data_IF_042241161636
#
_entry.id   IF_042241161636
#
_cell.length_a   1.000
_cell.length_b   1.000
_cell.length_c   1.000
_cell.angle_alpha   90.00
_cell.angle_beta   90.00
_cell.angle_gamma   90.00
#
_symmetry.space_group_name_H-M   'P 1'
#
loop_
_entity.id
_entity.type
_entity.pdbx_description
1 polymer ?
#
# COMPACT_ATOMS: atom_id res chain seq x y z
N UNK A 1 0.79 4.51 -27.28
CA UNK A 1 1.92 3.57 -26.47
C UNK A 1 1.73 2.63 -25.92
N UNK A 2 2.92 1.42 -26.20
CA UNK A 2 2.22 0.01 -25.59
C UNK A 2 3.11 -0.50 -24.12
N UNK A 3 2.30 -0.44 -23.53
CA UNK A 3 3.21 -0.88 -22.20
C UNK A 3 3.25 -1.89 -21.30
N UNK A 4 4.05 -2.58 -20.82
CA UNK A 4 3.83 -3.75 -20.06
C UNK A 4 4.40 -3.28 -18.71
N UNK A 5 3.61 -3.66 -18.02
CA UNK A 5 3.28 -3.99 -16.35
C UNK A 5 4.32 -5.47 -15.86
N UNK A 6 4.87 -4.88 -14.89
CA UNK A 6 5.45 -6.96 -14.72
C UNK A 6 5.86 -6.72 -12.95
N UNK A 7 4.64 -7.72 -12.40
CA UNK A 7 5.31 -8.00 -11.06
C UNK A 7 5.55 -9.53 -10.91
N UNK A 8 6.51 -9.73 -10.20
CA UNK A 8 7.26 -10.58 -9.66
C UNK A 8 6.25 -11.47 -8.99
N UNK A 9 4.89 -12.04 -9.02
CA UNK A 9 4.02 -12.76 -8.45
C UNK A 9 3.12 -13.12 -8.99
N UNK A 10 2.68 -14.23 -8.22
CA UNK A 10 1.37 -14.89 -8.46
C UNK A 10 0.49 -14.36 -8.57
N UNK A 11 -0.51 -14.49 -9.63
CA UNK A 11 -2.16 -13.55 -9.31
C UNK A 11 -2.62 -14.69 -9.89
N UNK A 12 -3.61 -15.13 -8.89
CA UNK A 12 -5.17 -16.05 -8.74
C UNK A 12 -5.91 -15.17 -9.82
N UNK A 13 -6.40 -15.40 -10.65
CA UNK A 13 -7.45 -14.84 -11.37
C UNK A 13 -8.51 -15.91 -11.39
N UNK A 14 -8.73 -17.26 -10.75
CA UNK A 14 -9.94 -17.72 -10.91
C UNK A 14 -10.95 -17.01 -10.09
N UNK A 15 -12.26 -17.11 -10.97
CA UNK A 15 -13.65 -16.48 -11.03
C UNK A 15 -14.04 -15.12 -10.53
N UNK A 16 -13.97 -13.90 -11.47
CA UNK A 16 -13.87 -12.47 -11.64
C UNK A 16 -13.84 -11.74 -9.97
N UNK A 17 -14.06 -12.44 -9.33
CA UNK A 17 -13.28 -12.08 -7.75
C UNK A 17 -11.56 -12.33 -7.21
N UNK A 18 -10.90 -11.33 -7.67
CA UNK A 18 -9.37 -11.43 -7.25
C UNK A 18 -9.36 -11.25 -5.74
N UNK A 19 -9.82 -12.64 -4.81
CA UNK A 19 -9.94 -12.80 -3.61
C UNK A 19 -8.88 -12.64 -2.60
N UNK A 20 -7.25 -12.59 -3.11
CA UNK A 20 -6.12 -12.13 -1.63
C UNK A 20 -4.99 -11.36 -2.46
N UNK A 21 -5.23 -10.40 -3.73
CA UNK A 21 -4.14 -9.84 -3.78
C UNK A 21 -3.31 -9.17 -3.06
N UNK A 22 -1.90 -9.13 -3.00
CA UNK A 22 -0.96 -8.23 -2.02
C UNK A 22 -1.18 -6.82 -2.53
N UNK A 23 -0.58 -6.12 -2.01
CA UNK A 23 -0.41 -4.63 -1.81
C UNK A 23 -0.13 -4.01 -3.55
N UNK A 24 1.19 -4.67 -4.09
CA UNK A 24 1.85 -4.73 -4.48
C UNK A 24 1.18 -5.12 -6.06
N UNK A 25 0.59 -6.33 -6.00
CA UNK A 25 0.07 -7.07 -7.11
C UNK A 25 -1.48 -5.78 -7.20
N UNK A 26 -2.27 -5.52 -6.49
CA UNK A 26 -3.29 -4.95 -6.62
C UNK A 26 -2.77 -3.29 -7.31
N UNK A 27 -1.55 -2.52 -6.83
CA UNK A 27 -1.31 -1.42 -7.18
C UNK A 27 -0.92 -1.80 -8.61
N UNK A 28 -0.61 -2.87 -9.56
CA UNK A 28 -0.37 -3.20 -10.53
C UNK A 28 -1.37 -3.38 -11.54
N UNK A 29 -2.65 -4.11 -11.10
CA UNK A 29 -3.46 -4.10 -11.34
C UNK A 29 -4.30 -2.98 -11.72
N UNK A 30 -4.78 -1.97 -11.00
CA UNK A 30 -5.48 -0.67 -10.58
C UNK A 30 -4.57 0.33 -11.68
N UNK A 31 -3.32 0.08 -11.87
CA UNK A 31 -2.90 1.28 -12.99
C UNK A 31 -3.00 0.77 -14.01
N UNK A 32 -2.83 -0.50 -14.25
CA UNK A 32 -3.41 -1.53 -15.72
C UNK A 32 -4.48 -1.10 -16.46
N UNK A 33 -5.39 -1.06 -15.01
CA UNK A 33 -6.68 -0.95 -15.91
C UNK A 33 -7.45 0.68 -16.24
N UNK A 34 -6.34 1.42 -15.05
CA UNK A 34 -7.00 3.34 -15.48
C UNK A 34 -6.09 3.14 -16.47
N UNK A 35 -4.82 2.87 -16.99
CA UNK A 35 -4.05 3.56 -18.10
C UNK A 35 -5.01 3.19 -19.42
N UNK A 36 -5.63 1.79 -19.19
CA UNK A 36 -6.78 1.43 -20.31
C UNK A 36 -7.70 2.40 -20.65
N UNK A 37 -8.26 2.36 -19.47
CA UNK A 37 -9.21 3.95 -19.80
C UNK A 37 -8.85 5.01 -20.00
N UNK A 38 -7.27 5.53 -19.83
CA UNK A 38 -6.82 6.78 -20.52
C UNK A 38 -6.41 6.52 -21.94
N UNK A 39 -7.22 5.35 -22.44
CA UNK A 39 -6.77 4.75 -24.25
C UNK A 39 -5.16 4.15 -24.53
N UNK A 40 -4.49 3.79 -23.67
CA UNK A 40 -3.13 3.03 -23.81
C UNK A 40 -3.51 2.06 -23.79
N UNK A 41 -2.52 1.00 -24.59
CA UNK A 41 -2.53 -0.33 -24.99
C UNK A 41 -1.48 -0.80 -23.72
N UNK A 42 -2.29 -1.88 -22.63
CA UNK A 42 -1.50 -2.10 -21.58
C UNK A 42 -1.28 -3.69 -21.38
N UNK A 43 -0.50 -4.03 -21.23
CA UNK A 43 -0.54 -5.74 -20.79
C UNK A 43 0.07 -5.77 -19.15
N UNK A 44 -0.27 -6.89 -18.21
CA UNK A 44 0.42 -7.13 -17.02
C UNK A 44 0.82 -8.28 -17.35
N UNK A 45 1.80 -8.59 -16.95
CA UNK A 45 3.26 -9.99 -17.15
C UNK A 45 3.07 -10.41 -15.19
N UNK A 46 2.79 -11.19 -15.41
CA UNK A 46 2.77 -11.85 -13.80
C UNK A 46 3.36 -13.28 -14.00
N UNK A 47 3.40 -14.08 -12.68
CA UNK A 47 3.51 -15.26 -12.70
C UNK A 47 2.23 -15.83 -13.21
N UNK A 48 2.18 -16.46 -14.27
CA UNK A 48 1.09 -17.61 -14.60
C UNK A 48 1.39 -18.00 -15.78
N UNK A 49 1.30 -19.95 -15.90
CA UNK A 49 1.11 -20.81 -17.23
C UNK A 49 1.10 -20.11 -18.49
N UNK A 50 -0.19 -19.81 -18.48
CA UNK A 50 -0.66 -19.61 -19.87
C UNK A 50 -1.64 -17.68 -20.22
N UNK A 51 -1.05 -17.41 -21.07
CA UNK A 51 -2.07 -16.03 -21.38
C UNK A 51 -3.39 -16.11 -21.00
N UNK A 52 -3.83 -15.24 -20.42
CA UNK A 52 -4.86 -14.69 -19.70
C UNK A 52 -5.77 -13.83 -20.01
N UNK A 53 -6.97 -13.06 -19.95
CA UNK A 53 -7.66 -12.12 -19.82
C UNK A 53 -8.23 -11.44 -18.90
N UNK A 54 -8.14 -10.41 -18.35
CA UNK A 54 -8.77 -9.74 -16.69
C UNK A 54 -9.53 -8.93 -17.85
N UNK A 55 -10.65 -8.93 -17.51
CA UNK A 55 -11.59 -8.12 -18.02
C UNK A 55 -11.02 -7.28 -19.70
N UNK A 56 -10.71 -6.38 -19.45
CA UNK A 56 -9.83 -5.45 -20.75
C UNK A 56 -8.20 -5.47 -21.00
N UNK A 57 -8.06 -6.10 -19.80
CA UNK A 57 -6.56 -6.16 -19.43
C UNK A 57 -6.02 -7.51 -19.87
N UNK A 58 -5.21 -7.89 -21.03
CA UNK A 58 -4.43 -8.63 -21.10
C UNK A 58 -3.30 -9.15 -20.20
N UNK A 59 -3.50 -10.51 -19.71
CA UNK A 59 -2.24 -10.98 -18.65
C UNK A 59 -1.21 -12.01 -19.96
N UNK A 60 -0.29 -11.41 -19.24
CA UNK A 60 1.19 -12.64 -20.19
C UNK A 60 1.91 -13.12 -19.21
N UNK A 61 2.49 -14.52 -19.38
CA UNK A 61 3.29 -15.27 -18.76
C UNK A 61 4.87 -14.18 -18.27
N UNK A 62 5.42 -14.07 -17.10
CA UNK A 62 6.35 -13.14 -16.78
C UNK A 62 7.92 -13.62 -17.52
N UNK A 63 7.76 -14.41 -17.64
CA UNK A 63 8.91 -15.53 -18.25
C UNK A 63 9.02 -15.13 -19.92
N UNK A 64 8.00 -14.52 -20.27
CA UNK A 64 8.19 -14.33 -21.60
C UNK A 64 9.11 -12.99 -22.04
N UNK A 65 8.94 -12.15 -20.92
CA UNK A 65 9.52 -11.01 -20.96
C UNK A 65 11.27 -11.21 -20.98
N UNK A 66 11.94 -12.24 -20.41
CA UNK A 66 13.14 -12.68 -20.42
C UNK A 66 13.73 -13.73 -22.04
N UNK A 67 12.72 -13.97 -22.89
CA UNK A 67 13.01 -14.72 -24.21
C UNK A 67 12.40 -14.18 -25.00
N UNK A 68 11.78 -12.89 -25.43
CA UNK A 68 11.34 -11.57 -26.76
C UNK A 68 11.86 -10.75 -26.82
N UNK A 69 11.99 -10.57 -27.79
CA UNK A 69 12.99 -8.90 -27.83
C UNK A 69 11.39 -7.93 -27.89
N UNK A 70 11.29 -7.06 -26.60
CA UNK A 70 9.67 -6.21 -26.10
C UNK A 70 9.72 -5.27 -26.86
N UNK A 71 11.40 -5.09 -27.39
CA UNK A 71 10.81 -3.80 -28.85
C UNK A 71 10.19 -3.54 -29.90
N UNK A 72 9.49 -5.26 -30.23
CA UNK A 72 8.25 -4.94 -30.99
C UNK A 72 6.82 -5.06 -30.63
N UNK A 73 6.83 -5.22 -29.11
CA UNK A 73 5.48 -4.86 -28.45
C UNK A 73 5.42 -4.12 -27.21
N UNK A 74 5.78 -3.49 -26.95
CA UNK A 74 5.93 -2.48 -26.02
C UNK A 74 7.41 -1.47 -26.10
N UNK A 75 6.51 -0.26 -25.71
CA UNK A 75 7.29 0.94 -25.62
C UNK A 75 7.87 0.98 -24.66
N UNK A 76 7.21 0.85 -23.51
CA UNK A 76 7.58 1.06 -22.16
C UNK A 76 7.62 -0.11 -21.28
N UNK A 77 8.43 -0.83 -20.82
CA UNK A 77 8.07 -1.64 -19.53
C UNK A 77 8.71 -0.81 -18.29
N UNK A 78 7.40 -1.60 -17.39
CA UNK A 78 7.50 -0.96 -15.88
C UNK A 78 7.78 -2.43 -15.19
N UNK A 79 8.63 -2.25 -14.40
CA UNK A 79 8.78 -3.39 -13.39
C UNK A 79 8.69 -3.40 -11.82
N UNK A 80 8.19 -4.00 -11.15
CA UNK A 80 7.92 -3.28 -9.96
C UNK A 80 8.97 -4.50 -9.18
N UNK A 81 9.82 -3.65 -8.38
CA UNK A 81 10.77 -4.03 -7.56
C UNK A 81 11.77 -4.81 -7.77
N UNK A 82 11.91 -4.70 -9.31
CA UNK A 82 13.42 -6.24 -9.06
C UNK A 82 13.50 -5.43 -11.07
N UNK A 83 14.93 -5.42 -11.63
CA UNK A 83 15.48 -4.81 -12.44
C UNK A 83 15.65 -6.35 -13.62
N UNK A 84 15.34 -7.63 -13.01
CA UNK A 84 15.31 -8.64 -13.81
C UNK A 84 15.12 -8.64 -15.28
N UNK A 85 14.07 -7.97 -15.29
CA UNK A 85 13.87 -7.79 -16.90
C UNK A 85 14.17 -6.73 -17.80
N UNK A 86 14.74 -6.40 -17.44
CA UNK A 86 15.66 -5.24 -18.60
C UNK A 86 16.37 -5.49 -19.36
N UNK A 87 17.43 -6.63 -18.85
CA UNK A 87 18.72 -7.15 -19.78
C UNK A 87 18.92 -7.45 -20.66
N UNK A 88 17.56 -8.05 -21.28
CA UNK A 88 17.61 -8.70 -22.62
C UNK A 88 17.23 -6.91 -23.71
N UNK A 89 16.25 -6.15 -23.11
CA UNK A 89 15.45 -5.55 -23.53
C UNK A 89 16.10 -4.15 -24.17
N UNK A 90 16.36 -3.65 -25.64
CA UNK A 90 17.16 -2.74 -26.00
C UNK A 90 15.72 -2.23 -27.00
N UNK A 91 16.26 -0.56 -26.79
CA UNK A 91 15.32 0.34 -27.44
C UNK A 91 13.75 0.21 -27.15
N UNK A 92 13.24 0.29 -25.73
CA UNK A 92 12.22 0.46 -25.03
C UNK A 92 12.77 1.39 -23.57
N UNK A 93 11.78 1.84 -23.76
CA UNK A 93 12.19 2.83 -21.97
C UNK A 93 11.66 2.09 -21.14
N UNK A 94 12.68 2.38 -19.90
CA UNK A 94 12.70 1.23 -18.71
C UNK A 94 12.64 1.85 -17.57
N UNK A 95 11.34 1.16 -16.33
CA UNK A 95 10.91 2.43 -15.48
C UNK A 95 10.90 1.35 -14.57
N UNK A 96 11.76 1.38 -13.53
CA UNK A 96 11.60 0.60 -12.23
C UNK A 96 10.91 0.76 -11.03
N UNK A 97 9.48 0.41 -10.65
CA UNK A 97 8.67 1.05 -9.99
C UNK A 97 8.82 0.40 -8.55
N UNK A 98 9.64 1.02 -7.61
CA UNK A 98 9.87 0.34 -6.14
C UNK A 98 8.83 0.81 -4.84
N UNK A 99 8.39 -0.19 -4.08
CA UNK A 99 7.41 -0.51 -3.31
C UNK A 99 8.04 -0.65 -1.95
N UNK A 100 9.04 -1.45 -2.16
CA UNK A 100 9.90 -1.72 -0.63
C UNK A 100 11.60 -0.82 -1.15
N UNK A 101 12.01 -0.78 0.07
CA UNK A 101 13.76 -0.97 0.09
C UNK A 101 14.28 -1.38 -0.57
N UNK A 102 15.31 -0.82 -1.60
CA UNK A 102 16.43 -1.31 -2.38
C UNK A 102 17.48 -1.40 -1.68
N UNK A 103 18.03 -2.56 -0.89
CA UNK A 103 19.48 -2.62 -0.07
C UNK A 103 20.56 -3.05 -1.25
N UNK A 104 21.50 -3.04 -1.13
CA UNK A 104 22.49 -3.07 -1.74
C UNK A 104 23.44 -4.32 -1.39
N UNK A 105 23.09 -4.64 -0.53
CA UNK A 105 23.87 -6.66 -0.42
C UNK A 105 22.64 -7.19 -0.92
N UNK A 106 21.68 -6.97 -0.70
CA UNK A 106 20.03 -7.47 -1.53
C UNK A 106 19.87 -7.54 -3.14
N UNK A 107 20.33 -6.50 -3.48
CA UNK A 107 20.76 -6.60 -4.74
C UNK A 107 21.89 -6.76 -5.86
N UNK A 108 22.78 -6.99 -4.99
CA UNK A 108 23.66 -7.96 -5.45
C UNK A 108 23.82 -9.33 -5.66
N UNK A 109 23.34 -9.46 -4.32
CA UNK A 109 22.92 -11.48 -4.24
C UNK A 109 21.72 -11.59 -5.30
N UNK A 110 20.72 -10.71 -5.45
CA UNK A 110 19.51 -10.79 -6.61
C UNK A 110 20.08 -10.77 -7.94
N UNK A 111 21.42 -10.53 -8.47
CA UNK A 111 22.10 -9.67 -9.43
C UNK A 111 21.26 -8.34 -10.49
N UNK A 112 20.48 -7.81 -9.09
CA UNK A 112 19.78 -6.59 -9.41
C UNK A 112 20.76 -5.27 -9.80
N UNK A 113 22.00 -5.33 -9.44
CA UNK A 113 22.86 -4.19 -8.95
C UNK A 113 23.00 -3.92 -10.78
N UNK A 114 23.69 -5.46 -10.77
CA UNK A 114 24.42 -5.65 -12.34
C UNK A 114 23.12 -4.86 -13.29
N UNK A 115 22.53 -5.14 -13.42
CA UNK A 115 21.34 -4.85 -14.19
C UNK A 115 21.15 -3.55 -14.29
N UNK A 116 20.81 -2.89 -12.55
CA UNK A 116 20.48 -1.55 -12.74
C UNK A 116 22.01 -0.56 -13.58
N UNK A 117 22.88 -1.14 -13.24
CA UNK A 117 24.55 -0.65 -13.87
C UNK A 117 24.01 -0.45 -15.40
N UNK A 118 23.94 -1.61 -15.64
CA UNK A 118 24.07 -1.90 -17.43
C UNK A 118 22.87 -1.18 -18.01
N UNK A 119 21.49 -0.76 -17.45
CA UNK A 119 19.89 -0.34 -18.09
C UNK A 119 20.07 1.48 -17.64
N UNK A 120 20.42 1.21 -16.69
CA UNK A 120 20.20 2.88 -15.88
C UNK A 120 18.46 2.68 -16.37
N UNK A 121 17.64 2.43 -15.43
CA UNK A 121 16.37 2.43 -16.15
C UNK A 121 15.62 4.38 -14.85
N UNK A 122 14.87 4.60 -15.98
CA UNK A 122 13.97 5.49 -14.49
C UNK A 122 13.43 4.95 -13.86
N UNK A 123 13.80 5.66 -12.46
CA UNK A 123 12.91 5.26 -11.38
C UNK A 123 11.75 5.87 -10.60
N UNK A 124 11.05 5.07 -10.18
CA UNK A 124 9.85 5.69 -9.95
C UNK A 124 9.45 5.15 -8.11
N UNK A 125 9.42 5.94 -7.11
CA UNK A 125 9.09 6.05 -5.66
C UNK A 125 7.79 6.40 -5.26
N UNK A 126 7.55 4.88 -4.38
CA UNK A 126 5.74 5.09 -4.24
C UNK A 126 5.55 6.47 -2.89
N UNK A 127 7.12 6.67 -2.36
CA UNK A 127 7.28 7.49 -1.64
C UNK A 127 8.43 8.64 -1.45
N UNK A 128 8.06 10.03 -0.70
CA UNK A 128 9.14 10.64 -0.82
C UNK A 128 10.27 10.57 0.55
N UNK A 129 9.58 9.77 1.37
CA UNK A 129 10.56 8.55 2.16
C UNK A 129 11.44 7.63 1.22
N UNK A 130 11.00 6.42 0.53
CA UNK A 130 11.49 5.87 0.12
C UNK A 130 12.60 6.13 -1.06
N UNK A 131 12.27 6.98 -1.45
CA UNK A 131 12.78 8.04 -2.13
C UNK A 131 14.49 8.41 -1.28
N UNK A 132 14.24 8.88 -0.03
CA UNK A 132 15.16 9.53 0.38
C UNK A 132 16.60 8.57 1.15
N UNK A 133 15.67 7.06 1.75
CA UNK A 133 16.33 5.94 2.25
C UNK A 133 17.30 5.46 0.97
N UNK A 134 16.56 5.59 -0.24
CA UNK A 134 17.06 4.60 -1.32
C UNK A 134 18.41 4.93 -1.88
N UNK A 135 19.69 4.87 -1.44
CA UNK A 135 20.80 5.40 -1.73
C UNK A 135 20.80 5.92 -2.99
N UNK A 136 21.65 7.38 -3.38
CA UNK A 136 22.11 7.68 -4.87
C UNK A 136 23.23 6.87 -5.90
N UNK A 137 23.82 5.80 -4.93
CA UNK A 137 25.08 5.22 -5.57
C UNK A 137 24.25 4.08 -6.76
N UNK A 138 22.91 3.63 -6.88
CA UNK A 138 22.07 3.84 -7.83
C UNK A 138 22.10 4.33 -9.19
N UNK A 139 22.67 4.33 -10.44
CA UNK A 139 23.09 5.14 -11.60
C UNK A 139 21.26 5.17 -12.50
N UNK A 140 20.32 5.74 -11.77
CA UNK A 140 19.00 5.73 -12.13
C UNK A 140 18.82 7.24 -13.24
N UNK A 141 18.33 6.94 -14.60
CA UNK A 141 18.50 8.06 -15.51
C UNK A 141 17.74 9.14 -14.39
N UNK A 142 16.20 8.51 -13.81
CA UNK A 142 15.74 9.85 -13.34
C UNK A 142 14.77 9.20 -12.10
N UNK A 143 15.17 9.85 -10.77
CA UNK A 143 14.09 9.30 -9.68
C UNK A 143 13.03 10.37 -9.33
N UNK A 144 11.95 9.86 -9.64
CA UNK A 144 10.68 10.25 -9.84
C UNK A 144 9.32 10.04 -8.61
N UNK A 145 9.15 10.98 -7.56
CA UNK A 145 7.68 10.09 -6.52
C UNK A 145 6.59 9.92 -7.17
N UNK A 146 5.92 8.69 -7.36
CA UNK A 146 4.55 8.92 -7.99
C UNK A 146 3.79 8.00 -7.15
N UNK A 147 2.99 8.49 -5.96
CA UNK A 147 2.24 7.59 -4.69
C UNK A 147 1.27 6.26 -5.35
N UNK A 148 0.96 5.44 -4.52
CA UNK A 148 0.39 4.49 -5.52
C UNK A 148 -1.34 5.06 -4.66
N UNK A 149 -2.05 4.50 -5.46
CA UNK A 149 -3.61 5.02 -5.57
C UNK A 149 -4.46 4.48 -4.37
N UNK A 150 -5.86 4.55 -4.15
CA UNK A 150 -6.80 4.44 -3.07
C UNK A 150 -7.83 3.32 -4.39
N UNK A 151 -8.15 2.72 -3.30
CA UNK A 151 -9.56 1.65 -4.27
C UNK A 151 -10.69 2.88 -4.21
N UNK A 152 -11.68 3.13 -4.99
CA UNK A 152 -13.10 3.60 -4.57
C UNK A 152 -13.96 2.83 -3.50
N UNK A 153 -13.61 1.64 -3.91
CA UNK A 153 -14.25 1.17 -2.31
C UNK A 153 -13.74 1.80 -1.38
N UNK A 154 -13.11 2.52 -0.91
CA UNK A 154 -12.32 3.02 0.26
C UNK A 154 -13.09 5.04 0.72
N UNK A 155 -12.91 5.09 -0.68
CA UNK A 155 -13.04 6.40 -1.25
C UNK A 155 -13.96 6.96 -1.97
N UNK A 156 -14.92 5.67 -1.72
CA UNK A 156 -17.04 5.71 -1.64
C UNK A 156 -18.00 5.38 -0.47
N UNK A 157 -16.90 5.28 0.50
CA UNK A 157 -17.06 4.59 1.87
C UNK A 157 -17.84 5.55 2.80
N UNK A 158 -18.98 5.19 3.13
CA UNK A 158 -20.00 6.17 4.37
C UNK A 158 -19.52 5.71 5.46
N UNK A 159 -19.02 6.74 6.54
CA UNK A 159 -19.02 6.22 7.81
C UNK A 159 -20.53 5.96 8.46
N UNK A 160 -20.11 4.78 9.24
CA UNK A 160 -21.49 4.31 10.14
C UNK A 160 -21.55 4.43 11.67
N UNK A 161 -22.23 5.48 12.37
CA UNK A 161 -22.40 5.24 13.92
C UNK A 161 -22.34 3.72 14.63
N UNK A 162 -21.40 3.64 15.19
CA UNK A 162 -21.06 2.28 16.29
C UNK A 162 -21.65 2.94 18.36
N UNK A 163 -21.99 2.08 18.49
CA UNK A 163 -21.76 2.65 20.06
C UNK A 163 -20.81 2.35 20.82
N UNK A 164 -20.12 1.19 20.45
CA UNK A 164 -18.81 1.21 21.58
C UNK A 164 -17.14 1.85 19.83
N UNK A 165 -16.50 2.23 20.81
CA UNK A 165 -14.98 2.56 20.14
C UNK A 165 -14.58 1.46 19.87
N UNK A 166 -14.48 1.62 18.60
CA UNK A 166 -13.49 0.71 17.30
C UNK A 166 -12.09 1.07 16.87
N UNK A 167 -11.18 0.54 17.40
CA UNK A 167 -9.94 0.70 16.91
C UNK A 167 -9.53 0.09 15.59
N UNK A 168 -8.89 0.35 14.56
CA UNK A 168 -8.10 -0.89 13.67
C UNK A 168 -6.55 -0.37 13.79
N UNK A 169 -6.06 -1.65 13.44
CA UNK A 169 -4.65 -1.77 12.56
C UNK A 169 -4.91 -2.74 11.86
N UNK A 170 -4.10 -2.83 10.75
CA UNK A 170 -3.72 -3.21 9.47
C UNK A 170 -2.37 -3.55 9.28
N UNK A 171 -2.02 -5.00 9.65
CA UNK A 171 -0.68 -5.41 9.52
C UNK A 171 -0.19 -6.64 8.76
N UNK A 172 0.54 -7.10 8.11
CA UNK A 172 1.04 -8.22 7.43
C UNK A 172 2.05 -8.93 8.49
N UNK A 173 2.79 -8.53 9.18
CA UNK A 173 3.91 -9.19 10.26
C UNK A 173 3.86 -8.85 11.50
N UNK A 174 4.42 -9.64 11.90
CA UNK A 174 4.01 -9.35 13.85
C UNK A 174 4.90 -8.00 14.34
N UNK A 175 5.32 -6.93 13.42
CA UNK A 175 5.92 -5.72 14.02
C UNK A 175 5.73 -5.17 14.94
N UNK A 176 5.91 -4.95 15.61
CA UNK A 176 5.11 -4.02 16.98
C UNK A 176 4.07 -4.74 17.59
N UNK A 177 3.40 -6.25 17.56
CA UNK A 177 2.47 -6.85 17.99
C UNK A 177 2.18 -6.30 19.54
N UNK A 178 3.12 -6.83 20.51
CA UNK A 178 3.79 -7.13 21.27
C UNK A 178 3.60 -5.61 22.08
N UNK A 179 4.44 -4.45 21.27
CA UNK A 179 4.15 -2.98 22.08
C UNK A 179 2.84 -2.85 21.90
N UNK A 180 2.20 -2.99 20.69
CA UNK A 180 0.59 -2.68 20.25
C UNK A 180 -0.18 -3.62 21.40
N UNK A 181 -0.28 -4.28 21.70
CA UNK A 181 -0.89 -5.37 22.80
C UNK A 181 -0.31 -4.63 24.70
N UNK A 182 0.64 -4.34 24.32
CA UNK A 182 1.06 -3.98 26.16
C UNK A 182 0.30 -2.52 25.92
N UNK A 183 0.47 -1.79 25.01
CA UNK A 183 0.12 -0.24 25.05
C UNK A 183 -1.32 -0.31 25.46
N UNK A 184 -2.19 -1.29 24.26
CA UNK A 184 -3.63 -1.22 24.54
C UNK A 184 -3.92 -2.20 26.09
N UNK A 185 -3.66 -3.17 26.46
CA UNK A 185 -4.20 -3.26 27.76
C UNK A 185 -3.46 -2.27 28.97
N UNK A 186 -2.34 -1.86 29.09
CA UNK A 186 -2.13 -0.78 30.37
C UNK A 186 -2.66 0.70 29.84
N UNK A 187 -3.29 0.75 29.10
CA UNK A 187 -3.47 2.56 28.84
C UNK A 187 -4.87 2.82 28.20
N UNK A 188 -5.33 1.44 27.58
CA UNK A 188 -6.32 2.27 27.00
C UNK A 188 -7.50 1.13 27.21
N UNK A 189 -7.65 -0.10 27.22
CA UNK A 189 -8.34 -1.06 27.66
C UNK A 189 -9.11 -0.50 29.47
N UNK A 190 -7.48 0.11 30.28
CA UNK A 190 -8.33 0.03 31.31
C UNK A 190 -8.89 1.12 31.76
N UNK A 191 -9.27 2.31 30.77
CA UNK A 191 -9.83 3.71 30.54
C UNK A 191 -10.88 3.33 30.45
N UNK A 192 -10.90 2.94 29.18
CA UNK A 192 -12.37 2.61 28.22
C UNK A 192 -12.68 0.71 27.82
N UNK A 193 -13.07 0.20 29.07
CA UNK A 193 -13.28 -1.20 28.91
C UNK A 193 -14.27 -1.42 27.39
N UNK A 194 -15.23 -0.51 27.37
CA UNK A 194 -16.02 -1.20 26.48
C UNK A 194 -14.92 -0.56 24.89
N UNK A 195 -14.25 -0.11 25.14
CA UNK A 195 -13.47 -0.12 23.39
C UNK A 195 -12.64 -1.25 22.92
N UNK A 196 -12.97 -1.45 21.11
CA UNK A 196 -12.39 -2.83 21.44
C UNK A 196 -10.96 -2.10 19.90
N UNK A 197 -10.21 -3.02 20.06
CA UNK A 197 -9.13 -3.38 19.01
C UNK A 197 -9.06 -4.34 18.12
N UNK A 198 -9.57 -3.81 16.69
CA UNK A 198 -9.59 -5.04 15.41
C UNK A 198 -8.24 -4.62 14.62
N UNK A 199 -7.63 -6.16 14.35
CA UNK A 199 -6.84 -6.53 13.73
C UNK A 199 -6.58 -7.10 12.85
N UNK A 200 -6.21 -6.66 11.38
CA UNK A 200 -6.54 -7.52 9.98
C UNK A 200 -5.08 -7.45 9.40
N UNK A 201 -5.23 -8.67 8.69
CA UNK A 201 -3.74 -9.06 8.05
C UNK A 201 -3.05 -9.78 8.43
N UNK A 202 -2.95 -9.91 9.71
CA UNK A 202 -2.19 -11.19 10.65
C UNK A 202 -2.33 -12.17 10.25
N UNK A 203 -1.54 -13.13 9.64
CA UNK A 203 -1.59 -14.97 9.66
C UNK A 203 -1.96 -15.07 11.20
N UNK A 204 -2.65 -15.32 11.96
CA UNK A 204 -2.29 -15.82 13.57
C UNK A 204 -1.88 -17.12 13.28
N UNK A 205 -1.14 -17.45 13.53
CA UNK A 205 -0.16 -18.52 14.52
C UNK A 205 -0.51 -18.52 16.21
N UNK A 206 -0.71 -17.26 15.92
CA UNK A 206 -0.92 -17.30 17.97
C UNK A 206 -1.80 -18.63 18.87
N UNK A 207 -1.02 -18.65 19.49
CA UNK A 207 -1.58 -20.09 20.48
C UNK A 207 -3.18 -19.34 21.13
N UNK A 208 -4.07 -20.39 21.15
CA UNK A 208 -5.49 -20.26 21.39
C UNK A 208 -5.08 -19.47 23.26
N UNK A 209 -4.69 -19.80 23.73
CA UNK A 209 -4.87 -18.65 25.45
C UNK A 209 -4.40 -17.26 25.00
N UNK A 210 -3.67 -17.11 23.82
CA UNK A 210 -2.98 -15.81 24.09
C UNK A 210 -4.32 -14.68 22.76
N UNK A 211 -5.11 -15.93 22.30
CA UNK A 211 -6.47 -15.30 21.70
C UNK A 211 -7.35 -14.97 22.63
N UNK A 212 -7.63 -16.22 23.51
CA UNK A 212 -8.62 -15.97 24.58
C UNK A 212 -7.97 -14.29 25.51
N UNK A 213 -6.96 -14.44 25.55
CA UNK A 213 -6.68 -13.12 26.77
C UNK A 213 -6.73 -11.68 25.94
N UNK A 214 -6.31 -12.05 24.63
CA UNK A 214 -6.55 -10.67 23.82
C UNK A 214 -8.35 -10.82 23.84
N UNK A 215 -9.12 -11.11 23.41
CA UNK A 215 -10.49 -11.39 23.91
C UNK A 215 -11.04 -10.72 24.97
N UNK A 216 -10.75 -11.43 26.03
CA UNK A 216 -10.92 -10.62 27.11
C UNK A 216 -11.03 -8.88 27.48
N UNK A 217 -9.69 -8.38 26.85
CA UNK A 217 -9.78 -7.16 26.94
C UNK A 217 -10.16 -6.30 25.50
N UNK A 218 -10.75 -6.68 24.51
CA UNK A 218 -11.51 -6.11 23.42
C UNK A 218 -10.54 -6.24 22.28
N UNK A 219 -9.72 -7.32 22.20
CA UNK A 219 -8.65 -7.26 21.10
C UNK A 219 -9.24 -8.18 20.03
N UNK A 220 -9.70 -8.15 19.16
CA UNK A 220 -9.96 -9.21 18.49
C UNK A 220 -9.28 -9.21 16.75
N UNK A 221 -8.70 -10.23 16.21
CA UNK A 221 -8.10 -10.82 15.53
C UNK A 221 -8.84 -11.32 14.17
N UNK A 222 -9.05 -10.60 13.27
CA UNK A 222 -9.92 -10.99 11.41
C UNK A 222 -8.79 -11.71 10.29
N UNK A 223 -7.43 -11.91 10.64
CA UNK A 223 -6.45 -12.18 9.44
C UNK A 223 -6.99 -11.44 8.60
N UNK A 224 -6.60 -12.06 6.91
CA UNK A 224 -6.95 -11.38 6.27
C UNK A 224 -7.89 -11.56 5.31
N UNK A 225 -8.95 -10.50 5.36
CA UNK A 225 -10.00 -10.34 4.83
C UNK A 225 -10.28 -9.59 3.53
N UNK A 226 -10.87 -9.62 2.46
CA UNK A 226 -11.12 -9.05 1.17
C UNK A 226 -11.31 -7.33 1.57
N UNK A 227 -11.01 -6.79 0.35
CA UNK A 227 -11.23 -5.68 0.77
C UNK A 227 -12.86 -4.86 0.63
N UNK A 228 -13.64 -5.68 0.53
CA UNK A 228 -15.32 -5.44 0.54
C UNK A 228 -15.52 -5.36 1.95
N UNK A 229 -15.00 -6.35 3.07
CA UNK A 229 -15.07 -6.77 4.09
C UNK A 229 -14.16 -5.87 4.69
N UNK A 230 -13.03 -5.40 4.52
CA UNK A 230 -12.16 -4.17 4.91
C UNK A 230 -12.80 -2.76 5.29
N UNK A 231 -13.21 -2.45 4.48
CA UNK A 231 -14.09 -1.22 3.65
C UNK A 231 -15.18 -1.71 4.48
N UNK A 232 -16.20 -1.80 4.84
CA UNK A 232 -17.16 -2.09 5.41
C UNK A 232 -16.74 -2.37 7.25
N UNK A 233 -15.83 -2.73 7.39
CA UNK A 233 -15.32 -2.87 8.97
C UNK A 233 -14.59 -1.21 9.18
N UNK A 234 -14.05 -0.37 8.15
CA UNK A 234 -13.52 0.54 8.57
C UNK A 234 -14.71 1.46 8.70
N UNK A 235 -15.88 1.34 8.12
CA UNK A 235 -17.23 2.08 7.73
C UNK A 235 -17.45 2.27 9.11
N UNK A 236 -17.33 1.30 10.29
CA UNK A 236 -17.82 1.52 11.47
C UNK A 236 -16.64 1.75 12.74
N UNK A 237 -15.45 1.60 12.05
CA UNK A 237 -14.43 1.69 13.45
C UNK A 237 -14.27 3.31 13.35
N UNK A 238 -13.72 3.93 14.15
CA UNK A 238 -13.49 5.58 14.82
C UNK A 238 -12.15 6.03 14.38
N UNK A 239 -11.33 5.20 14.54
CA UNK A 239 -9.80 5.56 14.27
C UNK A 239 -8.52 4.54 13.76
N UNK A 240 -7.39 4.72 13.21
CA UNK A 240 -6.35 3.92 13.00
C UNK A 240 -5.52 4.05 13.80
N UNK A 241 -4.96 3.08 14.15
CA UNK A 241 -3.76 3.25 15.44
C UNK A 241 -2.82 2.25 14.59
N UNK A 242 -2.06 2.72 14.16
CA UNK A 242 -0.84 2.33 13.50
C UNK A 242 0.91 2.91 13.71
N UNK A 243 1.83 1.81 14.18
CA UNK A 243 3.14 2.44 14.62
C UNK A 243 4.15 2.14 13.71
N UNK A 244 3.90 2.16 12.73
CA UNK A 244 4.58 2.71 11.23
C UNK A 244 5.88 2.21 11.08
N UNK A 245 6.00 0.42 11.34
CA UNK A 245 7.43 0.08 11.62
C UNK A 245 7.24 -0.72 10.12
N UNK A 246 8.96 -0.13 9.56
CA UNK A 246 9.25 -0.09 7.96
C UNK A 246 7.94 0.05 6.91
N UNK A 247 7.80 1.03 7.31
CA UNK A 247 6.30 1.54 5.78
C UNK A 247 7.01 2.13 5.21
N UNK A 248 7.25 1.91 4.24
CA UNK A 248 7.04 2.63 2.69
C UNK A 248 6.49 3.60 1.74
N UNK A 249 4.88 3.29 2.21
CA UNK A 249 3.86 4.20 1.35
C UNK A 249 2.72 3.62 2.84
N UNK A 250 2.21 2.45 2.84
CA UNK A 250 1.63 2.19 4.09
C UNK A 250 -0.19 2.19 3.50
N UNK A 251 -0.50 1.16 2.42
CA UNK A 251 -1.70 1.44 1.84
C UNK A 251 -2.75 1.25 2.82
N UNK A 252 -2.71 0.60 3.59
CA UNK A 252 -3.60 0.48 4.72
C UNK A 252 -3.77 2.00 5.58
N UNK A 253 -3.43 2.64 5.76
CA UNK A 253 -3.04 3.56 6.59
C UNK A 253 -4.07 5.10 5.48
N UNK A 254 -3.49 5.18 4.16
CA UNK A 254 -4.44 5.52 3.06
C UNK A 254 -5.75 5.02 3.29
N UNK A 255 -6.25 3.96 2.65
CA UNK A 255 -7.49 3.21 2.54
C UNK A 255 -8.28 3.57 3.70
N UNK A 256 -8.04 3.56 5.07
CA UNK A 256 -8.58 4.12 6.83
C UNK A 256 -9.10 5.64 6.65
N UNK A 257 -8.04 6.45 6.17
CA UNK A 257 -7.82 7.84 5.91
C UNK A 257 -9.21 8.24 4.31
N UNK A 258 -9.10 7.00 3.86
CA UNK A 258 -10.02 7.26 2.52
C UNK A 258 -11.67 6.94 3.06
N UNK A 259 -11.66 6.38 4.17
CA UNK A 259 -13.06 5.65 4.84
C UNK A 259 -13.47 6.68 6.09
N UNK A 260 -12.61 7.34 5.83
CA UNK A 260 -12.80 8.55 7.17
C UNK A 260 -11.96 8.30 8.86
N UNK A 261 -11.04 7.50 8.81
CA UNK A 261 -10.15 6.84 10.08
C UNK A 261 -8.95 7.46 10.17
N UNK A 262 -9.33 8.83 10.90
CA UNK A 262 -8.29 9.62 11.36
C UNK A 262 -7.03 8.17 11.86
N UNK A 263 -5.43 8.94 11.41
CA UNK A 263 -4.62 8.04 11.94
C UNK A 263 -3.36 8.63 13.06
N UNK A 264 -3.27 7.35 13.64
CA UNK A 264 -2.66 7.84 14.58
C UNK A 264 -1.02 7.17 14.54
N UNK A 265 0.23 7.67 14.71
CA UNK A 265 1.39 7.13 14.29
C UNK A 265 2.44 7.57 14.75
N UNK A 266 3.58 6.85 14.61
CA UNK A 266 4.64 7.53 14.95
C UNK A 266 5.12 8.57 14.08
N UNK A 267 5.98 9.59 14.60
CA UNK A 267 6.51 10.73 13.21
C UNK A 267 8.03 9.78 12.73
N UNK A 268 7.72 8.86 11.80
CA UNK A 268 8.38 7.91 11.02
C UNK A 268 8.46 7.20 10.07
N UNK A 269 9.24 6.60 8.94
CA UNK A 269 8.40 6.11 7.31
C UNK A 269 8.05 7.15 6.53
N UNK A 270 7.55 6.89 5.88
CA UNK A 270 6.52 6.79 4.96
C UNK A 270 5.05 7.54 5.16
N UNK A 271 4.62 6.61 6.63
CA UNK A 271 3.50 7.26 7.42
C UNK A 271 3.21 8.92 7.78
N UNK A 272 4.93 9.39 8.02
CA UNK A 272 4.68 10.47 8.38
C UNK A 272 4.80 11.84 7.68
N UNK A 273 4.77 11.83 6.06
CA UNK A 273 4.31 12.14 5.12
C UNK A 273 3.02 12.15 4.81
N UNK A 274 2.16 11.13 5.11
CA UNK A 274 0.67 11.17 5.03
C UNK A 274 -0.43 11.25 6.18
N UNK A 275 -0.09 11.28 7.22
CA UNK A 275 -0.37 12.29 8.54
C UNK A 275 -0.14 13.59 8.95
N UNK A 276 -0.75 14.71 8.68
CA UNK A 276 -1.10 15.99 8.78
C UNK A 276 -1.25 15.76 10.65
N UNK A 277 -0.41 16.02 11.02
CA UNK A 277 -0.82 16.67 12.40
C UNK A 277 -1.46 17.50 12.76
N UNK A 278 -2.74 17.18 13.79
CA UNK A 278 -4.02 18.06 14.04
C UNK A 278 -5.15 18.10 12.60
N UNK A 279 -4.88 17.40 11.75
CA UNK A 279 -5.54 17.75 10.25
C UNK A 279 -6.30 16.44 9.73
N UNK A 280 -5.82 15.79 9.72
CA UNK A 280 -6.37 14.26 9.46
C UNK A 280 -5.31 12.99 10.37
N UNK A 281 -4.83 13.47 11.21
CA UNK A 281 -4.80 12.57 12.44
C UNK A 281 -3.63 13.29 13.23
N UNK A 282 -2.84 12.04 14.26
CA UNK A 282 -1.76 12.63 14.95
C UNK A 282 -0.53 11.98 14.57
N UNK A 283 0.30 12.29 15.06
CA UNK A 283 1.82 12.41 14.82
C UNK A 283 1.92 12.28 16.21
N UNK A 284 2.76 11.16 16.99
CA UNK A 284 3.31 10.64 18.24
C UNK A 284 4.34 10.71 18.10
N UNK A 285 5.56 10.53 19.48
CA UNK A 285 6.75 9.87 19.55
C UNK A 285 6.78 8.76 21.45
N UNK A 286 5.65 8.55 21.32
CA UNK A 286 5.69 7.20 22.34
C UNK A 286 4.09 6.81 22.47
N UNK A 287 4.18 5.14 23.08
CA UNK A 287 3.07 4.20 22.86
C UNK A 287 1.97 4.71 23.94
N UNK A 288 2.76 5.65 24.92
CA UNK A 288 1.70 6.40 25.99
C UNK A 288 0.83 7.66 25.50
N UNK A 289 1.80 8.68 24.77
CA UNK A 289 1.03 9.31 23.99
C UNK A 289 0.15 8.85 22.70
N UNK A 290 0.32 7.80 22.40
CA UNK A 290 -0.47 7.01 21.58
C UNK A 290 -1.93 6.97 22.19
N UNK A 291 -1.76 6.51 22.81
CA UNK A 291 -2.81 6.09 23.32
C UNK A 291 -3.72 6.83 24.22
N UNK A 292 -3.04 8.01 24.83
CA UNK A 292 -3.68 9.36 25.30
C UNK A 292 -4.34 10.54 24.41
N UNK A 293 -4.04 10.49 22.98
CA UNK A 293 -4.43 10.88 21.94
C UNK A 293 -5.53 10.09 21.57
N UNK A 294 -5.43 8.57 21.22
CA UNK A 294 -7.04 7.82 21.16
C UNK A 294 -8.06 8.02 22.06
N UNK A 295 -7.60 8.00 23.16
CA UNK A 295 -8.67 8.38 24.04
C UNK A 295 -9.41 9.20 24.11
N UNK A 296 -8.71 10.33 23.64
CA UNK A 296 -9.07 11.95 23.70
C UNK A 296 -10.36 11.83 22.34
N UNK A 297 -9.92 11.53 21.30
CA UNK A 297 -10.75 11.10 20.43
C UNK A 297 -12.04 10.70 20.24
N UNK A 298 -12.25 9.77 21.49
CA UNK A 298 -13.65 9.11 22.07
C UNK A 298 -14.70 10.21 22.75
N UNK A 299 -13.96 11.03 23.63
CA UNK A 299 -14.95 11.93 24.53
C UNK A 299 -15.33 13.03 23.01
N UNK A 300 -13.64 13.37 22.70
CA UNK A 300 -13.65 14.94 21.53
C UNK A 300 -14.76 14.48 20.18
N UNK A 301 -15.68 15.02 19.74
CA UNK A 301 -16.66 13.93 18.93
C UNK A 301 -16.63 15.39 17.77
N UNK A 302 -16.48 16.36 18.11
CA UNK A 302 -15.71 17.40 17.33
C UNK A 302 -14.79 17.29 16.64
N UNK A 303 -13.33 17.47 17.39
CA UNK A 303 -11.99 16.80 16.86
C UNK A 303 -12.00 15.42 15.93
N UNK A 304 -12.84 14.64 16.27
CA UNK A 304 -12.71 13.62 15.87
C UNK A 304 -13.30 13.70 14.43
N UNK A 305 -14.46 14.38 14.22
CA UNK A 305 -15.12 14.64 12.86
C UNK A 305 -14.48 15.09 12.17
N UNK A 306 -13.93 16.51 12.37
CA UNK A 306 -12.74 17.09 11.52
C UNK A 306 -11.67 16.63 10.93
N UNK A 307 -11.08 15.67 11.94
CA UNK A 307 -10.03 15.13 11.54
C UNK A 307 -10.94 14.20 10.48
N UNK A 308 -11.19 13.02 10.52
CA UNK A 308 -12.58 12.30 9.80
C UNK A 308 -12.64 12.92 8.63
N UNK A 309 -13.35 14.03 8.27
CA UNK A 309 -13.40 15.33 7.06
C UNK A 309 -12.41 15.36 6.48
N UNK A 310 -11.32 15.93 6.73
CA UNK A 310 -10.29 15.84 6.41
C UNK A 310 -9.45 15.00 5.83
N UNK A 311 -9.59 13.85 6.61
CA UNK A 311 -9.18 12.36 5.93
C UNK A 311 -9.62 12.16 4.90
N UNK A 312 -10.84 11.94 4.66
CA UNK A 312 -11.64 11.78 3.52
C UNK A 312 -10.98 12.85 2.05
N UNK A 313 -11.00 14.02 2.61
CA UNK A 313 -10.92 15.04 1.57
C UNK A 313 -9.64 15.39 0.91
N UNK A 314 -8.32 14.81 1.78
CA UNK A 314 -7.21 14.51 2.02
C UNK A 314 -7.18 13.18 1.12
N UNK A 315 -7.90 12.35 1.12
CA UNK A 315 -7.35 10.94 0.19
C UNK A 315 -7.76 11.35 -1.14
N UNK A 316 -8.67 12.19 -1.56
CA UNK A 316 -9.32 11.72 -2.91
C UNK A 316 -8.23 12.08 -3.89
N UNK A 317 -6.92 12.95 -3.07
CA UNK A 317 -6.37 13.43 -4.59
C UNK A 317 -5.09 11.97 -4.72
N UNK A 318 -5.72 10.65 -4.31
CA UNK A 318 -5.35 9.47 -4.43
C UNK A 318 -5.86 8.36 -4.80
N UNK A 319 -6.65 8.83 -5.51
CA UNK A 319 -7.98 8.15 -6.69
C UNK A 319 -6.80 7.40 -7.52
N UNK A 320 -6.91 5.99 -7.75
CA UNK A 320 -6.62 5.35 -8.87
C UNK A 320 -6.46 6.51 -10.39
N UNK A 321 -7.83 6.83 -10.44
CA UNK A 321 -7.81 7.87 -12.14
C UNK A 321 -6.73 8.79 -11.38
N UNK A 322 -6.64 9.68 -10.73
CA UNK A 322 -5.56 10.51 -10.27
C UNK A 322 -3.81 10.47 -10.17
N UNK A 323 -3.76 9.22 -9.81
CA UNK A 323 -2.45 8.45 -9.97
C UNK A 323 -1.98 7.99 -11.41
N UNK A 324 -3.21 7.26 -12.20
CA UNK A 324 -3.03 6.95 -13.89
C UNK A 324 -2.66 8.13 -14.49
N UNK A 325 -3.14 9.31 -14.24
CA UNK A 325 -3.01 10.59 -15.10
C UNK A 325 -1.48 11.15 -15.06
N UNK A 326 -1.44 11.56 -13.58
CA UNK A 326 -0.47 10.98 -13.21
C UNK A 326 0.67 9.99 -13.72
N UNK A 327 1.04 9.12 -14.09
CA UNK A 327 1.67 8.30 -14.72
C UNK A 327 1.94 8.18 -16.22
N UNK A 328 0.38 8.40 -16.66
CA UNK A 328 0.32 8.84 -18.19
C UNK A 328 0.81 10.42 -18.60
N UNK A 329 0.99 11.39 -17.46
CA UNK A 329 1.67 12.49 -17.74
C UNK A 329 3.48 12.05 -18.22
N UNK A 330 3.57 11.40 -16.85
CA UNK A 330 5.33 11.21 -17.02
C UNK A 330 5.43 10.52 -17.67
N UNK A 331 4.66 8.91 -18.43
CA UNK A 331 5.03 8.26 -19.70
C UNK A 331 5.28 8.89 -20.80
N UNK A 332 4.59 9.75 -21.01
CA UNK A 332 4.69 11.03 -22.37
C UNK A 332 5.95 11.69 -22.02
N UNK A 333 6.28 12.41 -21.07
CA UNK A 333 7.31 13.05 -21.00
C UNK A 333 8.62 11.82 -21.48
N UNK A 334 8.49 11.07 -20.74
CA UNK A 334 9.92 9.47 -21.38
C UNK A 334 9.70 9.78 -22.67
N UNK A 335 9.00 9.38 -23.10
CA UNK A 335 8.38 9.19 -24.74
C UNK A 335 8.83 10.00 -25.84
N UNK A 336 8.89 11.50 -25.18
CA UNK A 336 9.76 12.65 -26.20
C UNK A 336 11.20 12.92 -25.46
#
# INVERSE_FOLDING_TARGET
>A
MKIILAVNSYINFKNSSINKLGGIEDCNLQLANNLIKLGLDVKLACIIKNKKKYGRLPVIPINSLLTKKLSQFCDVLISSNTSKYFNKQKNIIKVLWLHNQMQIEKSIRKNQLLSILLNKPNCVFVSKYLKNITTSLYPFKSRTVISNGCSELFLKNKRKKKTNPIFVWTIRRNRGLSEILYMWNSYIYKKEPKAELHIYGLKSNLNKKILQNCRNIGIKFFGIVNKKVLAKKYSYSMEMIHPGYDETFCISALEGQASGLPVITFNRTALSERVVNGVNGYKVNSFKRMAKTAIKLITDKSTLTNLSNNAIRLSKKYSWEVIALTWYNYLRKLNH
#
